data_IF_033350595218
#
_entry.id   IF_033350595218
#
_cell.length_a   1.000
_cell.length_b   1.000
_cell.length_c   1.000
_cell.angle_alpha   90.00
_cell.angle_beta   90.00
_cell.angle_gamma   90.00
#
_symmetry.space_group_name_H-M   'P 1'
#
loop_
_entity.id
_entity.type
_entity.pdbx_description
1 polymer ?
#
# COMPACT_ATOMS: atom_id res chain seq x y z
N UNK A 1 -22.06 28.21 25.63
CA UNK A 1 -21.21 27.56 24.42
C UNK A 1 -21.24 26.02 23.54
N UNK A 2 -21.34 25.29 24.49
CA UNK A 2 -21.11 24.32 24.04
C UNK A 2 -22.57 23.55 23.56
N UNK A 3 -23.24 23.74 24.26
CA UNK A 3 -25.11 23.82 24.10
C UNK A 3 -25.41 24.28 22.89
N UNK A 4 -25.19 24.86 22.63
CA UNK A 4 -26.07 25.69 21.40
C UNK A 4 -25.26 24.79 20.07
N UNK A 5 -24.11 24.68 20.12
CA UNK A 5 -23.59 23.72 18.84
C UNK A 5 -24.10 22.36 18.95
N UNK A 6 -24.28 21.53 20.12
CA UNK A 6 -24.81 20.33 19.74
C UNK A 6 -26.35 20.50 19.26
N UNK A 7 -27.43 21.67 19.73
CA UNK A 7 -28.66 21.71 19.12
C UNK A 7 -28.21 22.04 17.50
N UNK A 8 -27.66 23.00 17.03
CA UNK A 8 -27.64 23.06 15.54
C UNK A 8 -27.01 21.62 14.81
N UNK A 9 -26.10 20.81 15.59
CA UNK A 9 -26.20 19.26 14.99
C UNK A 9 -27.09 18.43 14.85
N UNK A 10 -27.97 19.07 15.77
CA UNK A 10 -29.22 17.68 15.74
C UNK A 10 -30.24 18.45 15.23
N UNK A 11 -30.25 19.27 14.26
CA UNK A 11 -30.92 19.98 13.43
C UNK A 11 -30.33 19.84 11.50
N UNK A 12 -29.38 18.98 12.10
CA UNK A 12 -28.95 18.35 10.63
C UNK A 12 -29.10 17.23 10.52
N UNK A 13 -29.84 16.13 11.71
CA UNK A 13 -30.34 14.79 11.46
C UNK A 13 -31.56 14.79 11.06
N UNK A 14 -32.17 15.17 10.42
CA UNK A 14 -33.23 14.72 9.87
C UNK A 14 -32.78 14.58 8.16
N UNK A 15 -31.97 14.96 7.72
CA UNK A 15 -31.36 15.14 6.35
C UNK A 15 -30.67 13.41 6.34
N UNK A 16 -30.06 12.72 7.18
CA UNK A 16 -30.19 11.46 7.28
C UNK A 16 -31.48 10.74 7.80
N UNK A 17 -31.99 10.05 6.84
CA UNK A 17 -33.45 9.55 7.08
C UNK A 17 -32.66 8.46 7.77
N UNK A 18 -33.75 7.78 8.52
CA UNK A 18 -33.82 6.87 9.58
C UNK A 18 -32.75 5.22 9.08
N UNK A 19 -31.43 5.30 9.49
CA UNK A 19 -30.86 4.64 9.24
C UNK A 19 -30.87 2.89 9.49
N UNK A 20 -31.92 2.92 10.62
CA UNK A 20 -32.21 1.84 11.25
C UNK A 20 -31.93 0.12 9.73
N UNK A 21 -32.57 0.76 9.13
CA UNK A 21 -32.47 -0.56 8.23
C UNK A 21 -31.23 -0.46 7.44
N UNK A 22 -30.56 0.61 6.99
CA UNK A 22 -29.19 0.16 7.13
C UNK A 22 -28.38 -1.03 7.73
N UNK A 23 -28.48 -0.97 8.97
CA UNK A 23 -28.05 -2.27 9.66
C UNK A 23 -28.31 -3.46 9.25
N UNK A 24 -29.12 -4.14 8.71
CA UNK A 24 -28.68 -5.35 8.28
C UNK A 24 -28.16 -5.66 6.72
N UNK A 25 -28.01 -4.11 6.20
CA UNK A 25 -26.64 -4.18 5.07
C UNK A 25 -25.76 -4.46 5.38
N UNK A 26 -25.11 -3.82 7.13
CA UNK A 26 -23.82 -3.57 7.24
C UNK A 26 -23.00 -5.15 6.84
N UNK A 27 -23.19 -6.37 7.59
CA UNK A 27 -22.65 -7.46 7.47
C UNK A 27 -22.38 -7.74 5.82
N UNK A 28 -22.95 -7.34 5.05
CA UNK A 28 -22.53 -8.18 3.32
C UNK A 28 -21.89 -7.13 3.19
N UNK A 29 -22.27 -5.54 3.35
CA UNK A 29 -21.43 -4.58 3.10
C UNK A 29 -19.92 -4.53 3.56
N UNK A 30 -19.37 -5.01 4.95
CA UNK A 30 -18.35 -5.39 5.33
C UNK A 30 -17.79 -6.51 4.96
N UNK A 31 -18.70 -7.69 4.53
CA UNK A 31 -17.50 -8.82 4.04
C UNK A 31 -17.42 -8.26 2.38
N UNK A 32 -18.19 -7.50 1.49
CA UNK A 32 -17.90 -7.43 0.48
C UNK A 32 -16.32 -5.99 0.26
N UNK A 33 -16.79 -5.30 0.62
CA UNK A 33 -15.30 -4.04 1.48
C UNK A 33 -14.03 -4.98 1.38
N UNK A 34 -14.28 -6.02 2.71
CA UNK A 34 -12.80 -7.18 2.53
C UNK A 34 -12.88 -7.51 1.20
N UNK A 35 -13.69 -8.23 0.44
CA UNK A 35 -13.26 -8.88 -1.12
C UNK A 35 -12.08 -8.23 -1.70
N UNK A 36 -13.29 -6.64 -1.74
CA UNK A 36 -12.59 -5.76 -2.75
C UNK A 36 -11.08 -5.20 -2.17
N UNK A 37 -10.83 -4.93 -0.93
CA UNK A 37 -9.50 -5.03 -0.28
C UNK A 37 -8.22 -5.94 -0.17
N UNK A 38 -9.10 -7.04 -0.16
CA UNK A 38 -8.07 -8.19 -0.61
C UNK A 38 -7.54 -8.78 -2.04
N UNK A 39 -8.76 -8.61 -3.11
CA UNK A 39 -8.60 -8.00 -4.65
C UNK A 39 -7.46 -7.08 -4.82
N UNK A 40 -7.56 -5.78 -4.02
CA UNK A 40 -6.69 -4.74 -4.26
C UNK A 40 -5.30 -4.92 -4.06
N UNK A 41 -5.16 -5.33 -2.82
CA UNK A 41 -3.80 -5.49 -2.10
C UNK A 41 -3.16 -7.06 -3.20
N UNK A 42 -3.88 -7.74 -3.97
CA UNK A 42 -3.33 -8.65 -4.38
C UNK A 42 -2.46 -8.08 -6.21
N UNK A 43 -3.32 -7.12 -6.63
CA UNK A 43 -2.92 -6.10 -7.90
C UNK A 43 -1.94 -5.30 -7.23
N UNK A 44 -1.86 -4.89 -6.45
CA UNK A 44 -0.88 -4.15 -5.46
C UNK A 44 0.15 -5.06 -5.89
N UNK A 45 0.52 -5.53 -4.44
CA UNK A 45 1.88 -6.63 -5.08
C UNK A 45 2.15 -7.19 -6.28
N UNK A 46 1.07 -7.33 -7.31
CA UNK A 46 1.95 -7.96 -8.67
C UNK A 46 2.24 -7.14 -9.48
N UNK A 47 1.72 -5.50 -9.45
CA UNK A 47 2.48 -4.45 -9.58
C UNK A 47 3.69 -4.02 -9.13
N UNK A 48 3.65 -3.85 -7.69
CA UNK A 48 5.17 -4.04 -7.13
C UNK A 48 6.33 -4.89 -7.68
N UNK A 49 6.37 -6.47 -7.45
CA UNK A 49 6.51 -7.46 -8.09
C UNK A 49 7.34 -6.95 -9.66
N UNK A 50 6.18 -6.56 -10.68
CA UNK A 50 7.00 -6.04 -12.28
C UNK A 50 7.90 -4.84 -11.81
N UNK A 51 7.34 -3.95 -11.11
CA UNK A 51 8.07 -2.63 -11.14
C UNK A 51 9.14 -2.69 -10.61
N UNK A 52 9.73 -3.46 -9.30
CA UNK A 52 10.68 -3.95 -8.18
C UNK A 52 11.81 -4.57 -9.80
N UNK A 53 11.13 -5.57 -10.38
CA UNK A 53 11.78 -6.33 -11.02
C UNK A 53 12.62 -5.60 -12.26
N UNK A 54 11.69 -4.68 -12.92
CA UNK A 54 12.31 -4.11 -14.28
C UNK A 54 13.27 -3.23 -13.38
N UNK A 55 13.23 -2.62 -12.21
CA UNK A 55 14.58 -1.56 -11.30
C UNK A 55 15.60 -2.61 -11.67
N UNK A 56 15.87 -4.22 -11.42
CA UNK A 56 17.19 -4.34 -11.87
C UNK A 56 18.01 -4.39 -13.03
N UNK A 57 17.73 -3.85 -14.88
CA UNK A 57 18.16 -4.24 -15.58
C UNK A 57 18.77 -2.19 -15.85
N UNK A 58 17.84 -1.23 -14.85
CA UNK A 58 17.77 0.03 -14.60
C UNK A 58 19.08 0.41 -13.42
N UNK A 59 19.11 -0.33 -12.07
CA UNK A 59 19.95 -0.20 -11.57
C UNK A 59 21.60 -0.74 -12.34
N UNK A 60 21.64 -1.84 -13.34
CA UNK A 60 22.82 -1.80 -14.02
C UNK A 60 23.22 -0.86 -14.55
N UNK A 61 22.38 0.20 -15.93
CA UNK A 61 22.56 1.22 -16.44
C UNK A 61 23.14 2.27 -15.44
N UNK A 62 22.62 2.44 -14.48
CA UNK A 62 22.75 3.60 -14.00
C UNK A 62 23.52 3.65 -12.63
N UNK A 63 23.77 2.40 -12.18
CA UNK A 63 24.87 2.16 -10.91
C UNK A 63 25.53 1.06 -11.43
N UNK A 64 26.62 0.78 -12.25
CA UNK A 64 27.09 -0.41 -12.33
C UNK A 64 27.75 -0.73 -11.49
N UNK A 65 29.03 -0.05 -10.39
CA UNK A 65 28.94 -0.08 -9.67
C UNK A 65 29.06 -1.30 -8.74
N UNK A 66 27.07 -0.49 -8.17
CA UNK A 66 26.87 -1.12 -6.87
C UNK A 66 25.16 -2.20 -7.49
N UNK A 67 25.52 -1.98 -8.80
CA UNK A 67 24.59 -3.01 -9.71
C UNK A 67 24.28 -4.63 -8.42
N UNK A 68 25.26 -5.25 -8.56
CA UNK A 68 25.13 -6.51 -7.56
C UNK A 68 24.82 -6.27 -6.20
N UNK A 69 24.91 -5.46 -5.42
CA UNK A 69 24.67 -4.97 -3.96
C UNK A 69 22.99 -5.10 -4.42
N UNK A 70 22.36 -3.89 -5.38
CA UNK A 70 21.00 -3.70 -5.42
C UNK A 70 20.58 -4.83 -6.14
N UNK A 71 20.88 -5.32 -7.16
CA UNK A 71 20.08 -6.91 -7.42
C UNK A 71 20.14 -8.10 -6.45
N UNK A 72 20.83 -7.65 -5.81
CA UNK A 72 20.73 -8.66 -4.26
C UNK A 72 19.19 -8.01 -3.63
N UNK A 73 19.31 -7.04 -3.00
CA UNK A 73 18.25 -6.22 -2.65
C UNK A 73 16.61 -6.17 -3.33
N UNK A 74 16.83 -6.21 -4.36
CA UNK A 74 15.30 -6.13 -5.42
C UNK A 74 14.82 -7.94 -5.28
N UNK A 75 16.08 -8.70 -5.26
CA UNK A 75 15.53 -10.02 -5.74
C UNK A 75 15.20 -10.73 -4.15
N UNK A 76 15.40 -10.04 -3.00
CA UNK A 76 15.21 -10.22 -1.70
C UNK A 76 13.67 -9.79 -1.13
N UNK A 77 13.60 -8.46 -2.02
CA UNK A 77 12.42 -7.96 -2.17
C UNK A 77 11.13 -8.69 -2.86
N UNK A 78 11.66 -8.87 -4.18
CA UNK A 78 10.64 -9.76 -4.90
C UNK A 78 9.93 -10.93 -3.85
N UNK A 79 11.08 -11.88 -3.47
CA UNK A 79 11.01 -13.35 -2.56
C UNK A 79 9.56 -12.51 -1.63
N UNK A 80 10.16 -11.45 -0.87
CA UNK A 80 8.90 -10.80 0.42
C UNK A 80 7.34 -10.49 -0.55
N UNK A 81 7.79 -10.17 -1.46
CA UNK A 81 6.43 -9.32 -2.00
C UNK A 81 5.60 -10.72 -2.59
N UNK A 82 6.34 -11.78 -3.14
CA UNK A 82 5.75 -12.92 -3.71
C UNK A 82 5.48 -13.65 -2.10
N UNK A 83 5.66 -13.70 -1.04
CA UNK A 83 5.75 -14.22 0.30
C UNK A 83 4.18 -13.20 0.84
N UNK A 84 4.14 -12.28 0.86
CA UNK A 84 3.06 -11.07 1.27
C UNK A 84 1.97 -11.84 0.25
N UNK A 85 1.85 -11.76 -1.30
CA UNK A 85 0.84 -12.27 -2.27
C UNK A 85 0.52 -13.71 -1.76
N UNK A 86 0.82 -14.27 -1.11
CA UNK A 86 0.62 -15.51 -0.79
C UNK A 86 0.26 -15.81 0.53
N UNK A 87 0.17 -14.97 0.95
CA UNK A 87 -0.03 -14.24 2.55
C UNK A 87 -1.73 -14.16 2.38
N UNK A 88 -2.15 -13.04 0.81
CA UNK A 88 -3.02 -12.57 0.86
C UNK A 88 -3.98 -13.60 0.51
N UNK A 89 -3.90 -14.52 0.01
CA UNK A 89 -4.94 -15.48 -0.73
C UNK A 89 -5.69 -16.82 0.92
N UNK A 90 -4.90 -16.06 1.56
CA UNK A 90 -5.51 -17.24 2.95
C UNK A 90 -6.62 -16.41 3.66
N UNK A 91 -7.63 -17.34 3.59
CA UNK A 91 -8.80 -17.03 3.95
C UNK A 91 -8.61 -15.96 5.79
N UNK A 92 -7.84 -17.12 6.50
CA UNK A 92 -7.32 -16.58 7.95
C UNK A 92 -6.89 -14.91 7.92
N UNK A 93 -6.27 -14.20 7.25
CA UNK A 93 -5.89 -13.15 6.96
C UNK A 93 -6.54 -12.02 6.52
N UNK A 94 -7.83 -12.53 6.56
CA UNK A 94 -8.62 -11.29 5.73
C UNK A 94 -9.06 -10.23 6.84
N UNK A 95 -9.27 -10.40 8.24
CA UNK A 95 -9.18 -9.35 9.33
C UNK A 95 -7.49 -8.40 9.64
N UNK A 96 -6.55 -8.76 9.07
CA UNK A 96 -5.42 -8.05 8.98
C UNK A 96 -4.56 -7.80 7.45
N UNK A 97 -5.88 -7.27 6.93
CA UNK A 97 -5.43 -6.98 5.12
C UNK A 97 -4.64 -5.55 5.38
N UNK A 98 -4.95 -4.75 6.54
CA UNK A 98 -4.13 -3.40 6.90
C UNK A 98 -2.94 -3.95 7.13
N UNK A 99 -2.75 -4.72 7.99
CA UNK A 99 -1.38 -5.06 8.63
C UNK A 99 -0.48 -5.54 7.34
N UNK A 100 -0.73 -6.29 6.38
CA UNK A 100 -0.29 -6.88 5.50
C UNK A 100 0.03 -5.68 4.48
N UNK A 101 -1.04 -4.74 4.29
CA UNK A 101 -0.57 -3.78 2.57
C UNK A 101 0.09 -2.52 3.56
N UNK A 102 0.42 -2.48 4.57
CA UNK A 102 1.07 -1.34 5.65
C UNK A 102 2.56 -1.83 5.45
N UNK A 103 2.34 -3.50 5.72
CA UNK A 103 3.99 -4.16 5.56
C UNK A 103 4.65 -4.14 4.20
N UNK A 104 4.32 -4.26 2.95
CA UNK A 104 4.97 -4.76 1.68
C UNK A 104 4.28 -3.23 1.17
N UNK A 105 3.96 -2.02 1.52
CA UNK A 105 4.08 -0.85 1.06
C UNK A 105 5.38 -0.30 2.04
N UNK A 106 5.06 -0.26 3.51
CA UNK A 106 6.67 -0.13 3.78
C UNK A 106 7.79 -0.65 3.28
N UNK A 107 8.25 -2.31 3.00
CA UNK A 107 9.14 -2.56 2.08
C UNK A 107 9.47 -2.25 1.25
N UNK A 108 8.96 -1.92 0.04
CA UNK A 108 8.66 -1.03 -0.66
C UNK A 108 9.51 0.54 -0.79
N UNK A 109 9.20 1.08 0.17
CA UNK A 109 9.76 2.21 0.51
C UNK A 109 10.93 2.38 0.89
N UNK A 110 10.98 1.44 1.67
CA UNK A 110 12.83 0.70 2.86
C UNK A 110 13.34 0.37 1.72
N UNK A 111 13.23 -0.73 0.88
CA UNK A 111 14.41 -0.66 -0.17
C UNK A 111 14.54 0.60 -0.75
N UNK A 112 13.57 1.61 -1.69
CA UNK A 112 14.12 3.08 -2.47
C UNK A 112 14.96 3.58 -1.47
N UNK A 113 14.51 3.95 -0.38
CA UNK A 113 15.42 4.66 0.79
C UNK A 113 16.56 4.27 0.99
N UNK A 114 16.57 2.99 0.84
CA UNK A 114 17.92 1.61 1.30
C UNK A 114 18.96 2.59 -0.04
N UNK A 115 18.45 2.09 -1.30
CA UNK A 115 19.12 2.56 -2.78
C UNK A 115 19.73 3.91 -3.08
N UNK A 116 18.73 4.95 -2.28
CA UNK A 116 19.09 6.61 -1.84
C UNK A 116 20.23 6.48 -1.43
N UNK A 117 19.95 5.95 -0.30
CA UNK A 117 21.47 6.23 0.84
C UNK A 117 22.63 5.94 0.22
N UNK A 118 22.86 4.54 -0.45
CA UNK A 118 23.62 4.49 -0.75
C UNK A 118 24.25 5.04 -2.18
N UNK A 119 23.54 5.53 -2.94
CA UNK A 119 23.78 6.46 -4.45
C UNK A 119 23.68 7.73 -3.60
N UNK A 120 24.31 9.07 -3.05
CA UNK A 120 24.14 10.10 -3.31
C UNK A 120 23.03 11.04 -2.68
N UNK A 121 22.28 10.63 -2.24
CA UNK A 121 21.47 10.54 -1.13
C UNK A 121 20.09 11.55 -1.91
N UNK A 122 20.26 12.74 -1.56
CA UNK A 122 19.33 13.81 -2.71
C UNK A 122 19.38 14.34 -4.17
N UNK A 123 20.47 13.81 -4.01
CA UNK A 123 21.15 14.12 -5.62
C UNK A 123 20.65 12.71 -6.65
N UNK A 124 20.33 11.32 -5.79
CA UNK A 124 19.88 9.84 -6.53
C UNK A 124 18.99 10.42 -7.42
N UNK A 125 19.44 10.10 -8.81
CA UNK A 125 18.09 9.39 -9.73
C UNK A 125 17.07 9.03 -9.19
N UNK A 126 17.18 7.99 -8.36
CA UNK A 126 16.21 7.33 -7.64
C UNK A 126 15.03 8.14 -6.42
N UNK A 127 15.35 9.68 -6.31
CA UNK A 127 14.79 10.05 -5.39
C UNK A 127 13.26 10.59 -6.23
N UNK A 128 13.58 10.52 -7.47
CA UNK A 128 12.15 10.50 -8.34
C UNK A 128 11.19 9.57 -7.96
N UNK A 129 11.98 8.53 -7.57
CA UNK A 129 11.09 7.00 -7.76
C UNK A 129 9.86 6.80 -6.22
N UNK A 130 10.38 7.66 -5.69
CA UNK A 130 9.76 8.12 -4.19
C UNK A 130 8.28 8.56 -4.50
N UNK A 131 8.22 9.19 -5.69
CA UNK A 131 7.22 10.31 -5.84
C UNK A 131 5.99 9.65 -6.25
N UNK A 132 6.97 8.37 -7.55
CA UNK A 132 5.95 7.36 -8.06
C UNK A 132 5.24 5.90 -7.23
N UNK A 133 5.89 5.98 -6.09
CA UNK A 133 5.61 4.25 -4.79
C UNK A 133 4.95 5.59 -4.12
N UNK A 134 4.80 6.94 -3.73
CA UNK A 134 3.74 7.61 -2.99
C UNK A 134 2.51 7.82 -3.86
N UNK A 135 2.19 8.27 -5.04
CA UNK A 135 0.95 7.98 -6.12
C UNK A 135 0.60 6.98 -5.80
N UNK A 136 1.52 5.32 -6.40
CA UNK A 136 0.63 4.13 -5.79
C UNK A 136 -0.02 4.31 -5.25
N UNK A 137 0.76 4.38 -3.50
CA UNK A 137 -0.25 4.73 -2.31
C UNK A 137 -1.26 4.87 -2.38
N UNK A 138 -1.58 6.39 -2.52
CA UNK A 138 -2.63 7.05 -2.77
C UNK A 138 -3.66 6.89 -3.69
N UNK A 139 -3.90 5.89 -4.47
CA UNK A 139 -4.81 4.81 -5.05
C UNK A 139 -4.83 3.76 -4.48
N UNK A 140 -4.62 3.09 -3.64
CA UNK A 140 -5.24 2.24 -2.66
C UNK A 140 -5.91 2.68 -1.42
#
# INVERSE_FOLDING_TARGET
MIKSLTRSLAQFSPAFGDVSHLKHYRPAYKQKNLADRAYLNRIGCLISIIIVTLGIPLDYVVYPDHFVQFAFLRIAEVVFLMAMYAITTLPSVKPYLFLVTTAFTSSVILTVVIIIYQTEGATSTYYAGINLVLLGIGFM
#
